data_IF_908000222668
#
_entry.id   IF_908000222668
#
_cell.length_a   1.000
_cell.length_b   1.000
_cell.length_c   1.000
_cell.angle_alpha   90.00
_cell.angle_beta   90.00
_cell.angle_gamma   90.00
#
_symmetry.space_group_name_H-M   'P 1'
#
loop_
_entity.id
_entity.type
_entity.pdbx_description
1 polymer ?
#
# COMPACT_ATOMS: atom_id res chain seq x y z
N UNK A 1 7.16 16.34 5.40
CA UNK A 1 7.34 15.36 4.43
C UNK A 1 8.60 14.87 4.31
N UNK A 2 9.85 15.34 4.81
CA UNK A 2 11.33 15.51 4.73
C UNK A 2 11.80 14.11 4.98
N UNK A 3 11.01 13.77 6.22
CA UNK A 3 11.34 12.02 6.44
C UNK A 3 11.10 11.20 5.69
N UNK A 4 9.99 11.00 4.70
CA UNK A 4 10.35 9.64 3.96
C UNK A 4 11.23 9.74 3.23
N UNK A 5 11.80 10.43 1.91
CA UNK A 5 12.49 10.28 0.75
C UNK A 5 13.83 10.36 2.18
N UNK A 6 14.43 11.25 2.85
CA UNK A 6 15.32 10.76 3.88
C UNK A 6 15.70 9.16 4.36
N UNK A 7 14.60 8.60 4.68
CA UNK A 7 14.30 7.29 4.91
C UNK A 7 14.71 6.10 3.98
N UNK A 8 13.86 6.35 2.73
CA UNK A 8 13.70 5.84 1.31
C UNK A 8 15.46 5.69 0.89
N UNK A 9 15.83 6.61 0.55
CA UNK A 9 17.36 6.96 -0.05
C UNK A 9 18.05 5.83 1.06
N UNK A 10 17.77 6.10 2.64
CA UNK A 10 19.25 5.19 3.49
C UNK A 10 18.63 3.61 2.90
N UNK A 11 17.46 3.65 2.91
CA UNK A 11 17.15 2.41 3.09
C UNK A 11 17.68 1.67 1.61
N UNK A 12 17.02 2.29 0.32
CA UNK A 12 17.64 1.84 -1.34
C UNK A 12 19.46 2.13 -1.14
N UNK A 13 19.96 2.70 -0.13
CA UNK A 13 21.56 2.80 -0.46
C UNK A 13 22.03 1.14 0.64
N UNK A 14 21.35 1.22 1.62
CA UNK A 14 21.52 -0.03 2.18
C UNK A 14 20.98 -1.51 1.37
N UNK A 15 19.89 -1.55 0.54
CA UNK A 15 19.59 -2.74 -0.43
C UNK A 15 20.63 -2.45 -1.64
N UNK A 16 21.18 -1.35 -2.58
CA UNK A 16 22.47 -1.63 -3.31
C UNK A 16 23.45 -2.08 -2.64
N UNK A 17 23.69 -1.30 -1.66
CA UNK A 17 24.96 -2.08 -0.90
C UNK A 17 25.32 -3.76 -0.93
N UNK A 18 24.21 -4.16 -0.15
CA UNK A 18 23.52 -5.57 0.30
C UNK A 18 23.67 -6.35 -1.17
N UNK A 19 23.08 -6.15 -1.96
CA UNK A 19 23.32 -6.58 -3.68
C UNK A 19 24.17 -6.56 -4.44
N UNK A 20 24.86 -5.88 -4.35
CA UNK A 20 26.15 -5.15 -4.99
C UNK A 20 27.20 -6.49 -5.19
N UNK A 21 27.17 -7.57 -4.53
CA UNK A 21 27.98 -8.84 -5.02
C UNK A 21 27.41 -9.64 -5.83
N UNK A 22 26.54 -10.21 -5.06
CA UNK A 22 25.14 -11.43 -6.02
C UNK A 22 24.23 -11.01 -6.42
N UNK A 23 23.83 -9.40 -6.71
CA UNK A 23 22.60 -9.44 -7.45
C UNK A 23 22.23 -8.48 -8.19
N UNK A 24 23.37 -8.11 -9.15
CA UNK A 24 23.46 -6.61 -9.76
C UNK A 24 22.26 -6.16 -10.21
N UNK A 25 21.53 -7.11 -10.43
CA UNK A 25 20.19 -6.37 -11.47
C UNK A 25 19.13 -5.25 -10.12
N UNK A 26 19.24 -6.49 -8.71
CA UNK A 26 18.57 -4.93 -8.09
C UNK A 26 19.68 -4.17 -7.36
N UNK A 27 20.90 -4.09 -7.60
CA UNK A 27 21.92 -2.64 -6.85
C UNK A 27 21.37 -1.79 -8.94
N UNK A 28 21.36 -1.86 -9.81
CA UNK A 28 20.96 -1.24 -10.50
C UNK A 28 19.33 -0.76 -10.77
N UNK A 29 18.58 -1.48 -10.23
CA UNK A 29 17.16 -1.31 -9.24
C UNK A 29 17.09 0.03 -8.93
N UNK A 30 18.01 -0.10 -7.28
CA UNK A 30 17.83 0.28 -6.55
C UNK A 30 18.72 1.80 -6.90
N UNK A 31 19.72 2.25 -7.57
CA UNK A 31 20.35 2.99 -8.15
C UNK A 31 19.27 4.09 -8.80
N UNK A 32 18.56 3.35 -9.54
CA UNK A 32 17.98 3.93 -10.58
C UNK A 32 16.24 4.69 -9.80
N UNK A 33 16.29 3.68 -8.91
CA UNK A 33 15.04 4.30 -7.48
C UNK A 33 15.76 5.53 -6.78
N UNK A 34 17.49 5.53 -6.34
CA UNK A 34 17.02 6.64 -5.96
C UNK A 34 17.31 8.28 -6.70
N UNK A 35 17.57 7.81 -7.99
CA UNK A 35 17.47 9.03 -8.97
C UNK A 35 16.07 9.29 -8.92
N UNK A 36 15.71 8.66 -8.98
CA UNK A 36 13.75 8.96 -9.53
C UNK A 36 13.54 9.88 -7.82
N UNK A 37 14.05 9.13 -6.87
CA UNK A 37 13.80 9.95 -5.75
C UNK A 37 14.06 11.25 -5.53
N UNK A 38 15.58 11.76 -5.87
CA UNK A 38 16.53 13.07 -6.29
C UNK A 38 15.91 13.76 -6.83
N UNK A 39 15.20 13.34 -8.17
CA UNK A 39 14.27 14.30 -8.87
C UNK A 39 13.13 14.48 -8.48
N UNK A 40 12.37 14.12 -7.67
CA UNK A 40 10.94 14.39 -7.07
C UNK A 40 11.58 15.35 -6.03
N UNK A 41 12.35 15.13 -5.49
CA UNK A 41 13.03 15.91 -4.22
C UNK A 41 13.41 17.57 -4.42
N UNK A 42 13.74 17.61 -5.91
CA UNK A 42 14.21 19.06 -6.24
C UNK A 42 13.50 19.75 -6.65
N UNK A 43 11.64 18.95 -6.71
CA UNK A 43 10.81 20.20 -7.79
C UNK A 43 9.99 20.66 -6.49
N UNK A 44 9.66 21.98 -6.15
CA UNK A 44 9.19 22.37 -5.10
C UNK A 44 7.79 22.02 -5.27
N UNK A 45 7.18 22.19 -3.97
CA UNK A 45 5.41 21.95 -4.71
C UNK A 45 4.93 20.93 -4.66
N UNK A 46 5.01 19.65 -4.56
CA UNK A 46 4.62 18.21 -5.13
C UNK A 46 4.84 17.56 -3.81
N UNK A 47 3.84 16.72 -3.22
CA UNK A 47 3.79 15.99 -2.31
C UNK A 47 4.98 14.25 -2.82
N UNK A 48 6.04 14.20 -2.79
CA UNK A 48 6.92 12.96 -2.70
C UNK A 48 5.84 11.71 -2.76
N UNK A 49 4.71 11.46 -1.46
CA UNK A 49 4.09 10.48 -2.00
C UNK A 49 3.54 10.23 -3.00
N UNK A 50 2.45 11.33 -3.37
CA UNK A 50 1.60 11.24 -4.72
C UNK A 50 2.30 11.05 -5.84
N UNK A 51 3.55 11.41 -6.38
CA UNK A 51 4.60 11.20 -7.34
C UNK A 51 5.49 10.07 -7.28
N UNK A 52 5.19 9.42 -6.41
CA UNK A 52 5.63 7.49 -5.97
C UNK A 52 5.09 6.68 -6.27
N UNK A 53 3.44 7.17 -6.19
CA UNK A 53 2.46 6.42 -6.18
C UNK A 53 2.01 6.30 -7.51
N UNK A 54 2.35 7.70 -8.05
CA UNK A 54 2.55 7.50 -9.90
C UNK A 54 3.91 6.23 -10.70
N UNK A 55 4.61 6.01 -9.96
CA UNK A 55 6.23 5.53 -10.51
C UNK A 55 5.84 3.74 -9.81
N UNK A 56 5.30 2.95 -10.68
CA UNK A 56 5.45 1.37 -10.32
C UNK A 56 7.07 0.85 -10.18
N UNK A 57 7.49 1.77 -10.89
CA UNK A 57 9.59 1.21 -11.38
C UNK A 57 9.83 1.86 -10.06
N UNK A 58 9.79 2.73 -9.19
CA UNK A 58 10.29 2.81 -8.37
C UNK A 58 10.10 1.32 -6.95
N UNK A 59 9.09 0.77 -7.21
CA UNK A 59 8.87 -0.68 -6.39
C UNK A 59 9.41 -1.76 -6.45
N UNK A 60 10.17 -1.38 -8.09
CA UNK A 60 11.06 -3.02 -9.08
C UNK A 60 12.02 -3.44 -7.70
N UNK A 61 13.16 -2.51 -7.47
CA UNK A 61 13.71 -2.93 -6.58
C UNK A 61 13.48 -3.39 -5.02
N UNK A 62 12.78 -3.09 -4.82
CA UNK A 62 12.47 -3.83 -3.43
C UNK A 62 11.23 -5.58 -3.87
N UNK A 63 10.77 -5.57 -4.80
CA UNK A 63 9.64 -6.54 -5.42
C UNK A 63 11.33 -8.01 -6.21
N UNK A 64 12.38 -7.08 -6.73
CA UNK A 64 13.38 -8.19 -6.50
C UNK A 64 13.82 -8.81 -5.39
N UNK A 65 13.99 -7.46 -4.67
CA UNK A 65 14.59 -7.94 -3.73
C UNK A 65 14.59 -9.07 -2.68
N UNK A 66 12.71 -9.00 -2.48
CA UNK A 66 12.17 -10.20 -2.11
C UNK A 66 11.93 -11.61 -2.87
N UNK A 67 12.04 -11.52 -4.27
CA UNK A 67 12.25 -12.72 -4.77
C UNK A 67 13.55 -13.83 -4.33
N UNK A 68 14.75 -12.93 -4.06
CA UNK A 68 15.75 -13.49 -3.63
C UNK A 68 15.70 -14.82 -2.63
N UNK A 69 14.53 -14.11 -1.57
CA UNK A 69 14.71 -15.51 -0.61
C UNK A 69 15.85 -14.53 -0.06
N UNK A 70 16.04 -14.11 0.20
CA UNK A 70 17.83 -13.67 0.77
C UNK A 70 17.37 -12.40 2.50
N UNK A 71 17.09 -13.23 3.14
CA UNK A 71 16.55 -12.89 4.42
C UNK A 71 17.03 -10.95 4.79
N UNK A 72 18.48 -10.84 4.72
CA UNK A 72 18.83 -9.66 4.38
C UNK A 72 17.92 -8.39 3.38
N UNK A 73 18.20 -9.01 2.56
CA UNK A 73 17.44 -8.25 1.14
C UNK A 73 16.13 -7.96 1.42
N UNK A 74 15.56 -9.23 2.14
CA UNK A 74 13.80 -9.30 2.21
C UNK A 74 13.50 -7.78 3.39
N UNK A 75 13.97 -8.34 4.41
CA UNK A 75 14.34 -7.89 5.51
C UNK A 75 14.42 -5.58 5.39
N UNK A 76 14.81 -5.33 4.50
CA UNK A 76 14.89 -4.33 4.20
C UNK A 76 14.09 -3.79 3.23
N UNK A 77 13.82 -4.65 2.36
CA UNK A 77 12.67 -4.12 1.21
C UNK A 77 11.41 -4.42 1.74
N UNK A 78 10.89 -4.95 2.80
CA UNK A 78 10.02 -5.17 3.69
C UNK A 78 9.62 -3.83 3.91
N UNK A 79 11.06 -3.28 5.17
CA UNK A 79 11.00 -1.90 5.89
C UNK A 79 10.36 -0.64 4.88
N UNK A 80 11.32 -1.04 3.88
CA UNK A 80 11.20 0.94 2.57
C UNK A 80 9.21 0.19 2.18
N UNK A 81 8.69 -1.34 1.89
CA UNK A 81 7.36 -1.38 1.44
C UNK A 81 6.69 -1.18 2.71
N UNK A 82 6.67 -1.43 3.80
CA UNK A 82 5.82 -0.53 4.82
C UNK A 82 5.85 0.73 4.43
N UNK A 83 6.99 1.61 4.48
CA UNK A 83 6.99 3.22 4.93
C UNK A 83 6.06 3.31 3.58
N UNK A 84 6.00 3.06 2.14
CA UNK A 84 5.45 3.68 1.24
C UNK A 84 4.19 3.59 1.44
N UNK A 85 3.59 2.12 2.38
CA UNK A 85 2.12 1.92 1.99
C UNK A 85 1.50 2.58 3.92
N UNK A 86 2.15 2.98 4.48
CA UNK A 86 1.95 3.50 5.50
C UNK A 86 1.75 5.34 5.02
N UNK A 87 2.73 5.47 4.07
CA UNK A 87 2.09 7.04 3.36
C UNK A 87 1.31 7.04 1.81
N UNK A 88 0.75 5.93 1.39
CA UNK A 88 0.01 6.03 0.36
C UNK A 88 0.75 6.12 -0.87
N UNK A 89 1.81 6.27 -0.95
CA UNK A 89 3.52 6.23 -1.95
C UNK A 89 3.08 4.91 -2.76
N UNK A 90 1.99 4.11 -3.10
CA UNK A 90 2.22 3.01 -3.46
C UNK A 90 1.20 3.13 -4.81
N UNK A 91 1.28 2.99 -6.24
CA UNK A 91 0.61 2.74 -7.17
C UNK A 91 -0.98 1.61 -6.76
N UNK A 92 -2.39 2.08 -6.94
CA UNK A 92 -3.13 1.33 -6.82
C UNK A 92 -3.39 0.07 -7.35
N UNK A 93 -2.34 -0.05 -8.54
CA UNK A 93 -2.39 -1.16 -9.39
C UNK A 93 -1.82 -2.10 -9.31
N UNK A 94 -0.20 -1.61 -8.03
CA UNK A 94 0.51 -2.57 -7.55
C UNK A 94 0.09 -3.30 -6.61
N UNK A 95 -0.78 -2.99 -5.40
CA UNK A 95 -1.71 -3.76 -4.65
C UNK A 95 -2.05 -5.03 -4.39
N UNK A 96 -1.56 -5.77 -5.83
CA UNK A 96 -2.20 -7.14 -6.15
C UNK A 96 -0.34 -7.97 -6.30
N UNK A 97 0.80 -7.18 -6.70
CA UNK A 97 1.58 -7.76 -6.55
C UNK A 97 2.14 -7.38 -5.65
N UNK A 98 1.98 -6.12 -4.61
CA UNK A 98 3.03 -6.36 -3.27
C UNK A 98 2.02 -7.49 -2.64
N UNK A 99 0.71 -8.00 -2.63
CA UNK A 99 0.12 -9.09 -1.39
C UNK A 99 0.60 -9.93 -1.89
N UNK A 100 0.82 -10.44 -3.13
CA UNK A 100 1.56 -11.97 -3.71
C UNK A 100 2.76 -11.65 -3.41
N UNK A 101 3.92 -10.85 -3.08
CA UNK A 101 4.88 -10.44 -2.54
C UNK A 101 5.23 -10.96 -1.28
N UNK A 102 4.67 -10.53 -0.26
CA UNK A 102 4.17 -10.51 1.03
C UNK A 102 3.69 -11.88 1.71
N UNK A 103 2.68 -12.47 0.20
CA UNK A 103 3.00 -13.97 0.81
C UNK A 103 3.82 -14.97 0.73
N UNK A 104 4.44 -14.76 -0.60
CA UNK A 104 6.09 -15.66 -1.35
C UNK A 104 7.26 -15.32 -0.32
N UNK A 105 7.29 -14.39 1.04
CA UNK A 105 8.06 -14.19 1.69
C UNK A 105 8.01 -14.57 3.02
N UNK A 106 6.56 -14.79 3.29
CA UNK A 106 5.98 -14.87 4.56
C UNK A 106 6.39 -16.17 5.62
N UNK A 107 7.52 -17.29 5.04
CA UNK A 107 8.08 -18.42 5.43
C UNK A 107 9.46 -17.97 5.71
N UNK A 108 10.04 -16.68 5.25
CA UNK A 108 11.50 -16.44 5.66
C UNK A 108 11.78 -16.06 6.63
N UNK A 109 11.36 -15.76 7.55
CA UNK A 109 11.32 -15.99 9.08
C UNK A 109 10.32 -15.34 10.27
N UNK A 110 10.82 -15.25 11.65
CA UNK A 110 9.73 -14.84 12.80
C UNK A 110 9.73 -13.32 12.41
N UNK A 111 10.47 -12.62 11.93
CA UNK A 111 11.17 -10.69 12.12
C UNK A 111 9.90 -10.53 10.80
N UNK A 112 10.25 -11.36 9.92
CA UNK A 112 9.78 -11.10 8.48
C UNK A 112 7.96 -10.75 7.98
N UNK A 113 7.38 -12.08 9.21
CA UNK A 113 5.91 -12.34 9.64
C UNK A 113 5.69 -11.55 10.63
N UNK A 114 6.33 -10.80 11.46
CA UNK A 114 5.72 -10.08 12.17
C UNK A 114 5.28 -8.70 11.32
N UNK A 115 6.42 -8.40 10.51
CA UNK A 115 6.65 -6.93 9.76
C UNK A 115 5.68 -7.08 8.25
N UNK A 116 4.94 -8.20 8.39
CA UNK A 116 3.65 -8.52 7.47
C UNK A 116 2.51 -8.00 8.10
N UNK A 117 2.43 -8.97 9.31
CA UNK A 117 1.17 -8.18 9.85
C UNK A 117 0.86 -6.93 10.82
N UNK A 118 2.47 -6.19 10.56
CA UNK A 118 2.07 -4.86 10.94
C UNK A 118 1.56 -3.81 9.62
N UNK A 119 2.11 -4.76 8.50
CA UNK A 119 1.79 -4.29 7.15
C UNK A 119 0.14 -4.17 6.94
N UNK A 120 0.14 -5.29 7.03
CA UNK A 120 -1.23 -5.72 6.37
C UNK A 120 -2.19 -4.34 6.61
N UNK A 121 -2.55 -3.83 8.25
CA UNK A 121 -4.01 -3.16 8.70
C UNK A 121 -3.52 -1.20 7.56
N UNK A 122 -2.29 -1.18 7.35
CA UNK A 122 -1.85 -0.16 6.76
C UNK A 122 -2.51 0.08 5.56
N UNK A 123 -1.77 -1.33 4.71
CA UNK A 123 -2.70 -1.49 3.55
C UNK A 123 -4.70 -1.63 2.81
N UNK A 124 -4.85 -2.11 3.90
CA UNK A 124 -6.49 -2.44 4.14
C UNK A 124 -7.09 -1.05 4.46
N UNK A 125 -6.66 0.13 5.44
CA UNK A 125 -6.90 1.19 5.92
C UNK A 125 -6.21 2.34 4.73
N UNK A 126 -5.46 2.07 3.57
CA UNK A 126 -5.35 2.70 3.04
C UNK A 126 -5.28 3.02 1.29
N UNK A 127 -5.98 1.80 1.22
CA UNK A 127 -6.29 1.23 -0.57
C UNK A 127 -7.89 0.76 -0.12
N UNK A 128 -8.24 1.02 -0.69
CA UNK A 128 -10.14 1.21 -1.27
C UNK A 128 -9.96 0.39 -2.28
N UNK A 129 -9.10 0.13 -2.96
CA UNK A 129 -9.14 -0.80 -4.09
C UNK A 129 -8.72 -2.46 -3.47
N UNK A 130 -8.38 -2.32 -2.36
CA UNK A 130 -8.05 -3.83 -1.51
C UNK A 130 -9.19 -4.14 -1.13
N UNK A 131 -10.76 -5.08 -1.59
CA UNK A 131 -11.59 -5.48 -1.42
C UNK A 131 -11.93 -6.79 -2.51
N UNK A 132 -12.83 -7.44 -2.65
CA UNK A 132 -12.96 -9.14 -2.90
C UNK A 132 -11.88 -10.16 -2.52
N UNK A 133 -11.42 -10.44 -3.86
CA UNK A 133 -10.18 -11.46 -3.37
C UNK A 133 -9.05 -11.08 -3.12
N UNK A 134 -8.65 -9.86 -3.25
CA UNK A 134 -7.42 -9.14 -2.03
C UNK A 134 -7.66 -9.31 -1.00
N UNK A 135 -8.91 -8.59 -0.40
CA UNK A 135 -8.86 -8.79 1.39
C UNK A 135 -9.48 -10.38 1.53
N UNK A 136 -9.82 -11.46 0.97
CA UNK A 136 -9.49 -12.46 1.16
C UNK A 136 -7.99 -13.15 1.11
N UNK A 137 -7.33 -12.55 0.84
CA UNK A 137 -5.88 -12.85 0.07
C UNK A 137 -5.18 -12.53 1.52
N UNK A 138 -5.60 -11.27 1.71
CA UNK A 138 -4.70 -10.63 2.98
C UNK A 138 -5.46 -11.00 4.38
N UNK A 139 -6.70 -11.45 4.35
CA UNK A 139 -7.16 -12.24 5.61
C UNK A 139 -6.38 -13.65 5.74
N UNK A 140 -6.67 -14.15 4.56
CA UNK A 140 -5.53 -15.77 4.45
C UNK A 140 -4.36 -15.82 5.07
N UNK A 141 -3.72 -14.77 4.52
CA UNK A 141 -2.37 -14.70 5.07
C UNK A 141 -2.48 -14.11 6.75
N UNK A 142 -3.34 -13.53 7.40
CA UNK A 142 -3.60 -13.52 8.94
C UNK A 142 -3.66 -14.79 9.22
N UNK A 143 -4.29 -15.46 9.12
CA UNK A 143 -5.18 -16.89 9.09
C UNK A 143 -3.94 -17.71 9.23
N UNK A 144 -3.05 -18.03 8.28
CA UNK A 144 -1.93 -19.17 8.10
C UNK A 144 -0.88 -18.17 9.13
N UNK A 145 -0.53 -16.94 9.35
CA UNK A 145 0.14 -16.70 10.62
C UNK A 145 -0.28 -16.89 11.79
N UNK A 146 -1.77 -16.83 12.00
CA UNK A 146 -2.51 -17.52 13.46
C UNK A 146 -2.02 -19.21 13.57
N UNK A 147 -2.01 -19.58 12.91
CA UNK A 147 -1.33 -21.24 13.18
C UNK A 147 0.27 -21.35 13.48
N UNK A 148 0.89 -20.00 13.01
CA UNK A 148 1.94 -20.17 13.33
C UNK A 148 2.41 -20.98 15.52
N UNK A 149 3.20 -21.78 15.32
CA UNK A 149 3.79 -22.80 16.52
C UNK A 149 4.32 -21.25 17.42
N UNK A 150 4.74 -20.22 17.22
CA UNK A 150 5.81 -19.45 17.61
C UNK A 150 4.32 -18.12 18.09
N UNK A 151 4.22 -18.16 19.78
CA UNK A 151 3.69 -17.44 20.44
C UNK A 151 3.45 -16.02 20.21
N UNK A 152 4.25 -15.44 19.75
CA UNK A 152 4.68 -13.94 19.25
C UNK A 152 3.68 -13.86 18.28
N UNK A 153 4.16 -14.27 17.11
CA UNK A 153 2.87 -14.37 16.11
C UNK A 153 1.99 -14.82 15.64
N UNK A 154 1.80 -16.08 16.67
CA UNK A 154 0.38 -16.19 16.69
C UNK A 154 -0.36 -15.26 17.18
N UNK A 155 0.02 -14.65 18.27
CA UNK A 155 -0.89 -13.53 19.49
C UNK A 155 -1.05 -11.94 18.26
N UNK A 156 0.00 -12.04 17.98
CA UNK A 156 -0.05 -10.70 16.81
C UNK A 156 -1.00 -10.74 15.52
N UNK A 157 -0.64 -11.47 14.76
CA UNK A 157 -1.74 -12.08 13.96
C UNK A 157 -3.15 -12.59 14.09
N UNK A 158 -3.34 -13.06 15.71
CA UNK A 158 -4.60 -13.13 16.05
C UNK A 158 -5.70 -11.63 16.22
N UNK A 159 -4.21 -10.70 17.09
CA UNK A 159 -4.83 -9.10 17.22
C UNK A 159 -5.14 -8.17 15.53
N UNK A 160 -3.82 -8.64 14.86
CA UNK A 160 -4.08 -7.93 13.20
C UNK A 160 -5.31 -8.27 12.67
N UNK A 161 -5.47 -9.60 12.75
CA UNK A 161 -7.03 -10.26 12.12
C UNK A 161 -8.41 -9.77 12.97
N UNK A 162 -9.01 -9.40 13.91
CA UNK A 162 -9.43 -8.55 14.67
C UNK A 162 -9.04 -7.04 14.09
N UNK A 163 -8.34 -7.02 13.75
CA UNK A 163 -8.27 -5.53 13.68
C UNK A 163 -9.03 -5.33 12.29
N UNK A 164 -8.01 -5.95 11.44
CA UNK A 164 -8.28 -5.64 9.93
C UNK A 164 -9.88 -6.23 9.54
N UNK A 165 -10.75 -6.69 10.51
CA UNK A 165 -12.45 -7.10 10.60
C UNK A 165 -13.03 -5.54 11.09
N UNK A 166 -12.27 -5.49 12.27
CA UNK A 166 -13.07 -4.19 12.22
C UNK A 166 -12.87 -2.82 11.29
N UNK A 167 -11.67 -2.96 10.56
CA UNK A 167 -11.69 -1.97 9.38
C UNK A 167 -12.82 -2.02 8.23
N UNK A 168 -12.97 -3.61 8.12
CA UNK A 168 -13.47 -3.74 7.10
C UNK A 168 -14.83 -3.30 7.54
N UNK A 169 -15.36 -3.41 8.63
CA UNK A 169 -17.24 -3.19 9.17
C UNK A 169 -16.99 -1.53 9.04
N UNK A 170 -16.15 -0.99 9.37
CA UNK A 170 -15.96 0.87 9.54
C UNK A 170 -16.19 0.84 8.31
N UNK A 171 -15.48 0.33 7.28
CA UNK A 171 -15.13 0.61 5.73
C UNK A 171 -16.53 0.69 5.39
N UNK A 172 -17.28 -0.50 5.58
CA UNK A 172 -18.88 -0.77 5.02
C UNK A 172 -19.76 0.50 5.39
N UNK A 173 -19.94 0.66 6.68
CA UNK A 173 -20.49 1.97 7.50
C UNK A 173 -20.14 3.38 6.70
N UNK A 174 -19.18 3.42 6.65
CA UNK A 174 -18.41 4.65 5.68
C UNK A 174 -19.09 4.69 4.55
N UNK A 175 -19.29 3.40 3.50
CA UNK A 175 -19.97 3.38 2.58
C UNK A 175 -21.07 3.28 2.59
N UNK A 176 -21.82 2.85 3.35
CA UNK A 176 -23.82 2.85 3.78
C UNK A 176 -23.59 4.44 3.96
N UNK A 177 -23.10 5.06 4.82
CA UNK A 177 -23.20 6.56 4.82
C UNK A 177 -23.48 7.07 3.56
N UNK A 178 -22.30 7.47 2.76
CA UNK A 178 -22.17 7.79 1.34
C UNK A 178 -22.57 7.41 0.43
N UNK A 179 -23.78 6.14 0.41
CA UNK A 179 -24.32 6.08 -0.75
C UNK A 179 -25.76 6.95 -0.54
N UNK A 180 -26.52 7.00 1.11
CA UNK A 180 -27.48 7.40 1.37
C UNK A 180 -27.36 9.15 1.26
N UNK A 181 -26.19 9.90 1.07
CA UNK A 181 -26.21 11.16 1.02
C UNK A 181 -26.02 11.31 -0.82
N UNK A 182 -25.50 10.78 -1.28
CA UNK A 182 -25.80 10.94 -2.57
C UNK A 182 -27.18 10.04 -3.18
N UNK A 183 -27.57 10.02 -2.88
CA UNK A 183 -29.71 8.92 -2.83
C UNK A 183 -29.75 10.46 -2.69
N UNK A 184 -29.75 11.54 -1.72
CA UNK A 184 -30.58 12.54 -1.51
C UNK A 184 -30.25 13.71 -2.36
N UNK A 185 -29.53 14.00 -3.63
CA UNK A 185 -29.33 14.75 -4.86
C UNK A 185 -29.70 14.51 -5.90
N UNK A 186 -31.11 14.12 -6.19
CA UNK A 186 -32.03 14.52 -7.50
C UNK A 186 -33.34 14.05 -7.36
N UNK A 187 -34.28 15.41 -7.39
CA UNK A 187 -34.93 15.23 -8.00
C UNK A 187 -35.44 17.15 -7.96
N UNK A 188 -34.78 18.34 -8.91
CA UNK A 188 -35.47 19.30 -8.63
C UNK A 188 -35.10 19.99 -10.13
N UNK A 189 -34.83 19.08 -11.13
CA UNK A 189 -34.12 20.18 -12.52
C UNK A 189 -35.81 19.35 -13.62
N UNK A 190 -36.66 19.25 -13.30
CA UNK A 190 -37.34 19.03 -14.05
C UNK A 190 -38.90 20.39 -14.43
N UNK A 191 -39.11 21.26 -13.24
CA UNK A 191 -40.32 22.28 -13.17
C UNK A 191 -39.74 23.12 -13.71
N UNK A 192 -39.21 23.84 -14.63
CA UNK A 192 -39.01 24.88 -15.36
C UNK A 192 -39.46 25.16 -16.52
N UNK A 193 -39.88 24.48 -17.12
CA UNK A 193 -40.22 24.25 -18.30
C UNK A 193 -41.56 25.02 -18.72
N UNK A 194 -42.87 24.90 -17.98
CA UNK A 194 -43.81 25.25 -18.39
C UNK A 194 -43.93 27.07 -17.63
N UNK A 195 -43.50 28.05 -18.08
CA UNK A 195 -44.56 29.13 -18.33
C UNK A 195 -44.69 29.81 -19.21
N UNK A 196 -46.38 30.06 -20.02
CA UNK A 196 -46.21 30.13 -21.09
C UNK A 196 -46.42 32.24 -20.93
N UNK A 197 -45.72 32.70 -21.96
CA UNK A 197 -45.19 34.28 -22.11
C UNK A 197 -46.58 35.03 -22.73
N UNK A 198 -46.75 35.94 -21.36
CA UNK A 198 -48.08 36.89 -22.39
C UNK A 198 -48.24 37.88 -23.33
N UNK A 199 -48.77 37.75 -24.64
CA UNK A 199 -48.50 38.86 -25.84
C UNK A 199 -48.63 40.09 -25.08
N UNK A 200 -47.82 41.02 -25.38
CA UNK A 200 -47.81 42.61 -25.40
C UNK A 200 -48.41 42.76 -26.55
N UNK A 201 -49.47 43.65 -26.59
CA UNK A 201 -50.22 44.55 -27.61
C UNK A 201 -49.01 45.57 -28.46
#
# INVERSE_FOLDING_TARGET
MSGLSTSLNTELLALSNEARRKHPEIKEAAERSIFILRTIKERPGFDISQELAKNSDFLRPFVLACETKHIKLVTISIGSLQKLISRHAIPETSIKMILKTLNDIVSQGVDIQLKILQTLPSLLSNYDSLHGDLLAEALLLCFRLQDSKIVVVNNTAAATLRQLVINIFEKVELEDERNQKDGMQSPNSIFSIVTPRPAQY
#
